data_IF_581745441936
#
_entry.id   IF_581745441936
#
_cell.length_a   1.000
_cell.length_b   1.000
_cell.length_c   1.000
_cell.angle_alpha   90.00
_cell.angle_beta   90.00
_cell.angle_gamma   90.00
#
_symmetry.space_group_name_H-M   'P 1'
#
loop_
_entity.id
_entity.type
_entity.pdbx_description
1 polymer ?
#
# COMPACT_ATOMS: atom_id res chain seq x y z
N UNK A 1 8.93 0.48 -13.79
CA UNK A 1 8.30 -0.84 -14.68
C UNK A 1 6.57 -0.33 -15.10
N UNK A 2 6.03 -1.02 -16.16
CA UNK A 2 4.83 -0.74 -16.47
C UNK A 2 4.16 -1.87 -15.93
N UNK A 3 3.63 -1.24 -14.82
CA UNK A 3 2.06 -1.86 -14.18
C UNK A 3 1.04 -2.30 -15.32
N UNK A 4 0.66 -3.58 -15.50
CA UNK A 4 -0.52 -3.94 -16.37
C UNK A 4 -1.89 -4.17 -15.12
N UNK A 5 -1.60 -3.87 -14.45
CA UNK A 5 -2.96 -3.15 -13.02
C UNK A 5 -3.39 -1.92 -13.41
N UNK A 6 -2.24 -1.09 -13.11
CA UNK A 6 -2.41 0.33 -13.26
C UNK A 6 -2.56 0.74 -14.68
N UNK A 7 -1.62 0.24 -15.31
CA UNK A 7 -1.99 0.44 -17.17
C UNK A 7 -1.33 1.79 -17.18
N UNK A 8 0.15 2.06 -16.34
CA UNK A 8 0.75 2.94 -16.12
C UNK A 8 2.69 2.79 -16.39
N UNK A 9 3.22 3.80 -16.22
CA UNK A 9 4.21 3.91 -15.27
C UNK A 9 4.58 3.87 -14.17
N UNK A 10 4.85 3.00 -13.50
CA UNK A 10 4.94 2.95 -12.06
C UNK A 10 6.43 2.72 -11.31
N UNK A 11 6.56 3.51 -10.14
CA UNK A 11 7.85 3.84 -9.52
C UNK A 11 7.81 3.19 -8.57
N UNK A 12 8.70 2.78 -7.76
CA UNK A 12 9.14 2.00 -6.55
C UNK A 12 10.52 1.97 -6.12
N UNK A 13 11.08 2.27 -5.06
CA UNK A 13 12.13 2.25 -4.20
C UNK A 13 12.51 1.11 -3.58
N UNK A 14 13.53 0.84 -3.60
CA UNK A 14 14.21 -0.84 -3.37
C UNK A 14 15.57 -0.51 -2.51
N UNK A 15 15.41 -0.79 -1.30
CA UNK A 15 16.93 -0.75 -0.58
C UNK A 15 17.10 -2.12 -0.57
N UNK A 16 18.63 -2.70 -1.12
CA UNK A 16 18.89 -3.99 -0.42
C UNK A 16 20.04 -3.70 0.52
N UNK A 17 19.79 -5.21 1.74
CA UNK A 17 20.65 -4.64 2.73
C UNK A 17 22.14 -5.29 2.42
N UNK A 18 23.45 -4.45 2.41
CA UNK A 18 24.50 -5.12 2.49
C UNK A 18 25.51 -6.38 2.87
N UNK A 19 26.10 -6.99 2.02
CA UNK A 19 26.63 -8.42 3.13
C UNK A 19 25.69 -9.22 3.05
N UNK A 20 24.14 -9.48 2.00
CA UNK A 20 23.72 -10.57 2.03
C UNK A 20 24.32 -11.69 1.28
N UNK A 21 24.00 -12.83 2.07
CA UNK A 21 24.54 -14.27 0.69
C UNK A 21 23.27 -14.19 -0.44
N UNK A 22 23.40 -14.46 -1.89
CA UNK A 22 23.05 -14.67 -2.52
C UNK A 22 22.18 -15.62 -2.61
N UNK A 23 22.13 -16.73 -2.19
CA UNK A 23 21.69 -17.75 -1.67
C UNK A 23 20.38 -17.91 -0.56
N UNK A 24 21.14 -16.81 -0.12
CA UNK A 24 19.68 -16.64 1.04
C UNK A 24 18.16 -16.21 0.97
N UNK A 25 17.47 -15.89 1.62
CA UNK A 25 16.07 -15.81 1.29
C UNK A 25 15.86 -14.19 2.12
N UNK A 26 15.52 -12.99 1.69
CA UNK A 26 15.59 -12.08 2.48
C UNK A 26 14.79 -11.74 3.64
N UNK A 27 14.03 -11.45 4.43
CA UNK A 27 12.92 -11.01 4.93
C UNK A 27 12.10 -9.55 3.91
N UNK A 28 11.38 -9.71 3.75
CA UNK A 28 10.71 -8.39 3.18
C UNK A 28 10.01 -7.76 3.69
N UNK A 29 10.00 -6.16 3.47
CA UNK A 29 9.29 -5.24 3.96
C UNK A 29 8.61 -4.30 3.26
N UNK A 30 7.37 -3.95 2.91
CA UNK A 30 6.05 -3.12 2.15
C UNK A 30 6.30 -1.88 3.01
N UNK A 31 6.80 -1.12 2.63
CA UNK A 31 6.06 0.57 3.31
C UNK A 31 5.12 1.42 2.47
N UNK A 32 3.85 1.27 2.95
CA UNK A 32 3.39 2.17 2.46
C UNK A 32 3.47 3.70 2.88
N UNK A 33 3.70 4.95 2.00
CA UNK A 33 3.63 6.07 2.53
C UNK A 33 1.98 6.74 2.31
N UNK A 34 1.84 7.69 3.00
CA UNK A 34 0.67 8.92 3.42
C UNK A 34 0.61 9.78 2.16
N UNK A 35 -0.38 10.78 2.11
CA UNK A 35 -0.87 11.27 1.26
C UNK A 35 0.00 12.28 0.57
N UNK A 36 0.18 12.50 -0.33
CA UNK A 36 0.83 13.34 -1.10
C UNK A 36 2.54 13.13 -1.26
N UNK A 37 2.91 11.93 -0.68
CA UNK A 37 4.13 10.85 -0.86
C UNK A 37 4.36 10.30 -2.43
N UNK A 38 5.80 10.35 -2.73
CA UNK A 38 5.91 9.19 -3.32
C UNK A 38 6.85 8.34 -2.56
N UNK A 39 7.69 7.19 -3.56
CA UNK A 39 8.21 6.13 -3.51
C UNK A 39 9.78 6.58 -2.67
N UNK A 40 9.83 8.03 -3.05
CA UNK A 40 11.10 8.70 -2.25
C UNK A 40 10.91 9.01 -1.15
N UNK A 41 9.62 9.38 0.09
CA UNK A 41 9.41 9.94 0.81
C UNK A 41 10.15 9.31 1.90
N UNK A 42 9.74 8.00 2.10
CA UNK A 42 10.49 7.29 2.96
C UNK A 42 12.18 7.10 3.47
N UNK A 43 12.33 6.57 1.98
CA UNK A 43 13.72 6.60 1.88
C UNK A 43 14.64 7.81 2.22
N UNK A 44 14.10 8.80 1.64
CA UNK A 44 15.10 10.12 2.33
C UNK A 44 14.95 10.65 3.25
N UNK A 45 13.82 10.14 4.20
CA UNK A 45 13.34 10.96 5.42
C UNK A 45 13.77 10.15 7.07
N UNK A 46 13.48 8.67 6.69
CA UNK A 46 13.06 7.73 7.79
C UNK A 46 14.03 6.93 8.14
N UNK A 47 15.14 7.04 7.40
CA UNK A 47 16.62 6.65 8.38
C UNK A 47 16.46 5.13 8.25
N UNK A 48 15.60 4.40 7.64
CA UNK A 48 15.29 3.11 7.83
C UNK A 48 16.32 2.25 7.64
N UNK A 49 16.74 2.57 6.37
CA UNK A 49 18.11 1.84 5.60
C UNK A 49 19.18 1.24 6.48
N UNK A 50 19.52 2.07 7.83
CA UNK A 50 20.83 1.59 8.46
C UNK A 50 19.77 0.73 9.38
N UNK A 51 18.64 0.73 9.76
CA UNK A 51 18.07 -0.34 10.94
C UNK A 51 18.51 -2.10 9.56
N UNK A 52 17.77 -1.57 8.39
CA UNK A 52 17.37 -2.93 7.59
C UNK A 52 18.89 -3.51 7.38
N UNK A 53 19.66 -2.58 6.92
CA UNK A 53 21.23 -3.06 7.19
C UNK A 53 21.43 -4.15 8.57
N UNK A 54 21.46 -3.28 9.16
CA UNK A 54 21.42 -4.59 10.56
C UNK A 54 20.75 -5.49 10.81
N UNK A 55 19.97 -5.83 10.10
CA UNK A 55 18.64 -6.37 10.36
C UNK A 55 18.91 -7.49 8.78
N UNK A 56 19.35 -7.45 7.96
CA UNK A 56 19.03 -8.08 6.66
C UNK A 56 17.59 -7.70 6.05
N UNK A 57 17.20 -6.83 5.73
CA UNK A 57 15.64 -6.96 5.35
C UNK A 57 15.77 -6.09 4.16
N UNK A 58 15.12 -6.37 3.37
CA UNK A 58 14.68 -5.99 2.07
C UNK A 58 13.66 -4.88 2.12
N UNK A 59 13.72 -3.51 2.14
CA UNK A 59 12.71 -2.52 1.89
C UNK A 59 11.99 -2.40 0.79
N UNK A 60 10.71 -2.31 0.68
CA UNK A 60 10.36 -2.29 -0.94
C UNK A 60 9.57 -0.99 -0.18
N UNK A 61 9.22 0.32 -1.43
CA UNK A 61 8.56 1.79 -1.10
C UNK A 61 7.99 1.61 -2.24
N UNK A 62 6.79 1.66 -2.66
CA UNK A 62 6.11 1.85 -3.87
C UNK A 62 5.32 3.57 -3.51
N UNK A 63 5.15 4.17 -4.66
CA UNK A 63 4.65 5.10 -4.99
C UNK A 63 3.26 5.16 -4.62
N UNK A 64 2.63 5.97 -4.31
CA UNK A 64 1.00 6.16 -3.39
C UNK A 64 0.07 6.41 -4.39
N UNK A 65 0.19 6.33 -5.93
CA UNK A 65 -0.59 6.55 -6.67
C UNK A 65 -0.32 6.01 -8.45
N UNK A 66 -1.09 5.83 -9.33
CA UNK A 66 -0.62 6.06 -10.53
C UNK A 66 -0.31 7.69 -10.93
N UNK A 67 0.94 7.68 -12.10
CA UNK A 67 1.29 9.17 -12.41
C UNK A 67 1.62 9.13 -13.39
N UNK A 68 0.96 10.23 -14.65
CA UNK A 68 1.62 10.12 -15.67
C UNK A 68 0.27 11.02 -16.43
N UNK A 69 0.31 11.71 -17.65
CA UNK A 69 -0.19 12.78 -18.49
C UNK A 69 -1.65 12.29 -18.65
N UNK A 70 -1.62 10.81 -18.84
CA UNK A 70 -2.82 10.09 -18.84
C UNK A 70 -3.90 10.09 -18.08
N UNK A 71 -3.20 9.96 -16.50
CA UNK A 71 -3.97 9.61 -15.51
C UNK A 71 -4.55 10.58 -14.82
N UNK A 72 -6.32 10.21 -14.60
CA UNK A 72 -6.83 10.87 -13.78
C UNK A 72 -6.30 11.94 -12.65
N UNK A 73 -6.71 13.36 -12.06
CA UNK A 73 -6.10 13.56 -11.46
C UNK A 73 -7.32 14.85 -11.09
N UNK A 74 -7.20 15.49 -9.60
CA UNK A 74 -8.63 15.58 -8.72
C UNK A 74 -8.57 17.24 -9.58
N UNK A 75 -9.68 17.50 -10.15
CA UNK A 75 -10.08 18.66 -10.98
C UNK A 75 -9.69 20.43 -10.25
N UNK A 76 -9.87 19.94 -8.98
CA UNK A 76 -9.93 21.01 -7.98
C UNK A 76 -8.28 21.11 -7.25
N UNK A 77 -7.29 20.57 -7.84
CA UNK A 77 -6.12 19.85 -7.38
C UNK A 77 -6.18 19.54 -5.60
N UNK A 78 -7.31 18.71 -5.41
CA UNK A 78 -7.32 18.46 -4.13
C UNK A 78 -6.18 17.28 -3.67
N UNK A 79 -5.13 17.79 -2.87
CA UNK A 79 -4.29 17.08 -1.79
C UNK A 79 -4.69 15.29 -1.37
N UNK A 80 -6.35 15.36 -1.46
CA UNK A 80 -6.37 14.00 -0.51
C UNK A 80 -7.15 13.57 -1.87
N UNK A 81 -7.30 13.60 -3.32
CA UNK A 81 -7.69 12.78 -3.73
C UNK A 81 -6.80 12.62 -5.34
N UNK A 82 -6.99 11.65 -6.32
CA UNK A 82 -6.21 11.75 -7.19
C UNK A 82 -4.82 11.70 -7.15
N UNK A 83 -3.87 12.36 -7.66
CA UNK A 83 -2.79 12.31 -7.84
C UNK A 83 -1.59 12.21 -5.78
N UNK A 84 -0.83 11.19 -5.58
CA UNK A 84 -0.29 11.13 -4.17
C UNK A 84 -1.59 10.64 -3.46
N UNK A 85 -2.99 10.36 -3.64
CA UNK A 85 -3.95 9.66 -2.87
C UNK A 85 -4.66 8.83 -3.37
N UNK A 86 -3.99 7.72 -3.66
CA UNK A 86 -4.92 6.49 -4.15
C UNK A 86 -5.66 5.32 -3.25
N UNK A 87 -5.45 5.61 -1.93
CA UNK A 87 -5.97 4.92 -0.75
C UNK A 87 -5.67 3.85 -0.58
N UNK A 88 -4.79 2.77 -1.64
CA UNK A 88 -4.54 1.57 -1.67
C UNK A 88 -5.56 1.12 -1.65
N UNK A 89 -6.63 1.31 -2.55
CA UNK A 89 -7.96 0.39 -2.78
C UNK A 89 -7.91 0.62 -4.61
N UNK A 90 -9.10 -0.59 -4.76
CA UNK A 90 -9.45 -0.58 -6.19
C UNK A 90 -10.68 0.05 -6.23
N UNK A 91 -10.46 1.57 -7.42
CA UNK A 91 -11.45 2.35 -8.22
C UNK A 91 -12.76 1.43 -8.89
N UNK A 92 -13.61 1.65 -8.66
CA UNK A 92 -14.95 1.36 -9.57
C UNK A 92 -15.95 2.62 -10.46
N UNK A 93 -15.63 3.77 -9.92
CA UNK A 93 -16.22 4.58 -10.43
C UNK A 93 -15.26 5.68 -11.46
N UNK A 94 -15.92 6.10 -12.27
CA UNK A 94 -15.34 6.70 -13.32
C UNK A 94 -14.57 8.30 -12.70
N UNK A 95 -13.69 9.06 -12.99
CA UNK A 95 -12.70 8.79 -14.02
C UNK A 95 -11.71 7.58 -13.47
N UNK A 96 -12.38 6.93 -12.43
CA UNK A 96 -10.90 6.50 -11.40
C UNK A 96 -10.65 4.77 -11.78
N UNK A 97 -11.97 4.32 -12.27
CA UNK A 97 -11.21 2.93 -12.20
C UNK A 97 -9.95 1.97 -13.13
N UNK A 98 -9.89 2.93 -14.08
CA UNK A 98 -9.01 2.30 -15.68
C UNK A 98 -7.84 1.96 -14.38
N UNK A 99 -7.28 2.91 -13.29
CA UNK A 99 -5.79 3.29 -13.08
C UNK A 99 -5.77 3.31 -11.71
N UNK A 100 -6.70 3.85 -10.74
CA UNK A 100 -6.47 3.83 -9.45
C UNK A 100 -6.82 2.54 -9.13
N UNK A 101 -6.15 1.54 -9.34
CA UNK A 101 -6.30 0.01 -8.89
C UNK A 101 -5.02 -0.26 -8.05
N UNK A 102 -4.40 0.51 -6.89
CA UNK A 102 -3.71 0.46 -6.01
C UNK A 102 -3.83 -0.66 -5.07
N UNK A 103 -4.90 -1.39 -4.65
CA UNK A 103 -4.75 -2.53 -3.46
C UNK A 103 -3.96 -4.09 -4.50
N UNK A 104 -4.52 -4.13 -5.79
CA UNK A 104 -4.19 -5.24 -7.03
C UNK A 104 -2.83 -5.10 -7.01
N UNK A 105 -2.83 -3.39 -7.19
CA UNK A 105 -1.01 -3.61 -7.16
C UNK A 105 0.43 -3.96 -6.11
N UNK A 106 -0.23 -3.67 -5.11
CA UNK A 106 0.29 -3.60 -3.58
C UNK A 106 0.06 -5.03 -3.27
N UNK A 107 -0.94 -5.58 -3.26
CA UNK A 107 -1.32 -7.21 -2.74
C UNK A 107 -0.57 -7.68 -3.96
N UNK A 108 -0.55 -7.61 -5.37
CA UNK A 108 -0.74 -9.03 -5.68
C UNK A 108 0.74 -8.65 -7.40
N UNK A 109 0.34 -7.79 -7.47
CA UNK A 109 1.59 -7.15 -8.77
C UNK A 109 3.02 -6.92 -8.36
N UNK A 110 3.10 -5.99 -7.21
CA UNK A 110 4.61 -5.77 -6.98
C UNK A 110 5.02 -6.68 -5.95
N UNK A 111 4.18 -7.46 -5.35
CA UNK A 111 4.97 -8.67 -4.59
C UNK A 111 5.48 -9.74 -5.85
N UNK A 112 4.83 -10.14 -6.76
CA UNK A 112 4.90 -11.12 -7.72
C UNK A 112 6.06 -10.48 -8.29
N UNK A 113 6.39 -9.08 -8.74
CA UNK A 113 7.59 -8.85 -9.16
C UNK A 113 8.39 -8.89 -8.38
N UNK A 114 8.81 -8.50 -7.12
CA UNK A 114 9.55 -8.52 -6.01
C UNK A 114 9.95 -9.80 -5.95
N UNK A 115 9.08 -11.03 -5.95
CA UNK A 115 9.56 -11.84 -6.01
C UNK A 115 10.61 -12.78 -6.97
N UNK A 116 10.56 -12.60 -8.12
CA UNK A 116 10.74 -12.58 -9.71
C UNK A 116 12.31 -11.91 -9.48
N UNK A 117 12.22 -10.51 -9.32
CA UNK A 117 14.00 -9.89 -8.91
C UNK A 117 14.57 -10.01 -7.58
N UNK A 118 14.22 -10.70 -7.17
CA UNK A 118 14.51 -10.84 -5.68
C UNK A 118 14.96 -12.02 -4.82
N UNK A 119 15.71 -12.59 -4.12
CA UNK A 119 14.86 -13.85 -3.43
C UNK A 119 14.71 -13.34 -1.74
N UNK A 120 13.46 -13.27 -1.83
CA UNK A 120 12.59 -13.16 -0.72
C UNK A 120 11.83 -14.66 -0.02
N UNK A 121 11.39 -14.08 1.27
CA UNK A 121 10.92 -14.86 1.78
C UNK A 121 9.64 -14.63 1.89
N UNK A 122 8.77 -16.33 1.58
CA UNK A 122 7.19 -16.24 1.15
C UNK A 122 6.07 -15.68 1.93
N UNK A 123 6.58 -15.18 3.31
CA UNK A 123 5.98 -14.04 3.83
C UNK A 123 6.47 -12.49 4.09
N UNK A 124 5.83 -11.94 3.34
CA UNK A 124 6.20 -10.26 4.01
C UNK A 124 5.92 -9.44 5.26
N UNK A 125 6.54 -8.62 5.73
CA UNK A 125 5.91 -8.01 6.71
C UNK A 125 5.74 -6.40 5.76
N UNK A 126 4.48 -5.74 6.53
CA UNK A 126 3.71 -4.37 6.04
C UNK A 126 3.27 -3.75 6.61
N UNK A 127 4.02 -2.41 6.40
CA UNK A 127 3.71 -1.07 7.47
C UNK A 127 3.35 -0.13 6.54
N UNK A 128 2.73 1.13 7.19
CA UNK A 128 2.35 2.28 6.55
C UNK A 128 1.94 3.89 7.53
N UNK A 129 2.33 4.38 6.96
CA UNK A 129 1.84 5.86 7.61
C UNK A 129 0.63 6.61 7.31
N UNK A 130 -0.40 7.33 8.15
CA UNK A 130 -1.65 7.83 7.70
C UNK A 130 -2.45 7.06 6.28
N UNK A 131 -2.99 7.66 5.53
CA UNK A 131 -3.23 6.65 4.58
C UNK A 131 -2.29 5.76 4.05
N UNK A 132 -1.27 5.84 4.10
CA UNK A 132 0.00 4.01 4.04
C UNK A 132 -1.12 2.75 5.35
N UNK A 133 -0.60 3.43 6.42
CA UNK A 133 -1.03 2.39 7.56
C UNK A 133 -2.40 2.30 7.52
N UNK A 134 -3.76 2.99 6.94
CA UNK A 134 -4.63 2.40 6.31
C UNK A 134 -4.45 1.36 5.14
N UNK A 135 -3.61 1.44 4.03
CA UNK A 135 -3.23 0.84 3.47
C UNK A 135 -2.88 -0.49 3.43
N UNK A 136 -1.97 -0.38 4.52
CA UNK A 136 -1.08 -1.87 4.97
C UNK A 136 -1.94 -2.37 5.78
N UNK A 137 -3.43 -2.06 7.11
CA UNK A 137 -3.89 -2.85 7.55
C UNK A 137 -4.92 -3.72 6.65
N UNK A 138 -5.25 -2.77 5.86
CA UNK A 138 -6.82 -3.39 5.18
C UNK A 138 -6.19 -4.23 4.30
N UNK A 139 -4.71 -4.19 3.50
CA UNK A 139 -4.09 -5.31 2.69
C UNK A 139 -4.09 -6.68 3.77
N UNK A 140 -3.37 -6.03 4.41
CA UNK A 140 -3.05 -7.41 5.78
C UNK A 140 -3.99 -8.33 6.39
N UNK A 141 -4.73 -7.39 6.73
CA UNK A 141 -6.42 -8.04 7.21
C UNK A 141 -6.99 -8.73 6.07
N UNK A 142 -7.13 -8.62 4.84
CA UNK A 142 -7.35 -9.41 3.63
C UNK A 142 -6.90 -10.00 3.37
N UNK A 143 -5.18 -10.58 3.13
CA UNK A 143 -4.44 -11.07 2.81
C UNK A 143 -3.63 -11.79 4.33
N UNK A 144 -3.96 -12.33 5.36
CA UNK A 144 -3.57 -12.78 6.43
C UNK A 144 -2.42 -13.97 6.04
N UNK A 145 -2.53 -14.33 4.92
CA UNK A 145 -1.86 -16.04 4.41
C UNK A 145 -0.30 -15.55 4.05
N UNK A 146 -0.02 -14.02 3.21
CA UNK A 146 1.13 -13.28 2.72
C UNK A 146 1.98 -12.82 3.69
N UNK A 147 1.06 -12.11 4.78
CA UNK A 147 2.05 -11.14 5.95
C UNK A 147 2.16 -11.91 6.53
N UNK A 148 3.56 -11.73 7.32
CA UNK A 148 4.45 -12.42 8.87
C UNK A 148 3.70 -10.92 9.89
N UNK A 149 3.39 -9.62 9.65
CA UNK A 149 3.48 -9.01 10.74
C UNK A 149 2.90 -7.55 9.65
N UNK A 150 1.92 -6.45 10.56
CA UNK A 150 1.75 -5.29 9.95
C UNK A 150 1.75 -4.34 10.86
N UNK A 151 2.30 -3.36 10.36
CA UNK A 151 2.53 -1.96 11.22
C UNK A 151 1.42 -0.77 10.77
N UNK A 152 0.99 0.01 11.31
CA UNK A 152 0.37 0.86 11.33
C UNK A 152 0.75 2.51 12.01
N UNK A 153 0.96 3.28 11.41
CA UNK A 153 1.77 4.66 12.10
C UNK A 153 0.55 5.53 11.82
N UNK A 154 -0.31 6.18 13.11
CA UNK A 154 -1.07 6.92 12.71
C UNK A 154 -2.11 6.71 11.81
N UNK A 155 -2.53 5.85 11.62
CA UNK A 155 -3.20 5.46 9.92
C UNK A 155 -4.90 5.75 10.59
N UNK A 156 -5.65 6.10 8.90
CA UNK A 156 -6.89 6.55 9.09
C UNK A 156 -7.88 5.08 9.12
N UNK A 157 -7.90 4.23 10.08
CA UNK A 157 -8.28 3.59 10.45
C UNK A 157 -9.64 2.93 10.43
N UNK A 158 -10.71 4.08 9.89
CA UNK A 158 -12.16 4.16 10.13
C UNK A 158 -12.74 4.74 8.80
N UNK A 159 -12.00 4.42 7.64
CA UNK A 159 -12.26 5.47 6.82
C UNK A 159 -13.64 6.29 6.43
N UNK A 160 -14.74 5.37 6.60
CA UNK A 160 -16.03 5.16 6.39
C UNK A 160 -16.33 5.98 7.16
N UNK A 161 -16.11 6.66 8.41
CA UNK A 161 -16.26 7.67 9.06
C UNK A 161 -15.90 8.66 9.99
N UNK A 162 -14.64 8.82 8.58
CA UNK A 162 -14.30 10.31 8.63
C UNK A 162 -13.75 10.92 7.32
N UNK A 163 -14.10 12.30 7.16
CA UNK A 163 -14.07 12.93 6.09
C UNK A 163 -13.46 12.66 5.04
N UNK A 164 -12.30 12.41 5.38
CA UNK A 164 -10.84 11.92 4.11
C UNK A 164 -11.26 10.42 3.50
N UNK A 165 -11.90 9.63 4.19
CA UNK A 165 -11.92 8.47 3.96
C UNK A 165 -12.79 8.41 2.84
N UNK A 166 -14.46 9.54 3.96
CA UNK A 166 -15.84 9.31 2.97
C UNK A 166 -15.55 10.17 1.78
N UNK A 167 -14.40 11.07 2.00
CA UNK A 167 -14.36 12.11 0.51
C UNK A 167 -14.08 10.77 -0.58
N UNK A 168 -12.86 10.30 -0.22
CA UNK A 168 -12.66 8.80 -0.94
C UNK A 168 -13.23 8.00 -1.16
N UNK A 169 -13.99 7.31 -0.68
CA UNK A 169 -14.53 6.49 -1.01
C UNK A 169 -15.69 6.42 -1.53
N UNK A 170 -16.71 7.47 -1.22
CA UNK A 170 -17.60 8.65 -2.38
C UNK A 170 -17.01 8.53 -3.73
N UNK A 171 -15.77 9.18 -3.94
CA UNK A 171 -15.25 9.26 -5.56
C UNK A 171 -14.62 8.02 -6.31
N UNK A 172 -13.79 6.91 -5.27
CA UNK A 172 -13.40 6.08 -5.84
C UNK A 172 -14.55 5.00 -5.94
N UNK A 173 -15.12 4.88 -5.08
CA UNK A 173 -16.26 3.71 -4.69
C UNK A 173 -17.73 3.79 -5.21
N UNK A 174 -17.88 4.94 -5.18
CA UNK A 174 -19.28 5.30 -5.17
C UNK A 174 -20.42 5.53 -3.75
N UNK A 175 -21.46 5.17 -3.82
CA UNK A 175 -22.08 5.75 -2.93
C UNK A 175 -22.51 4.91 -2.14
N UNK A 176 -22.35 3.80 -2.52
CA UNK A 176 -23.19 2.44 -1.77
C UNK A 176 -22.14 2.22 -0.74
N UNK A 177 -21.99 2.86 0.52
CA UNK A 177 -21.55 2.16 1.59
C UNK A 177 -21.10 0.92 2.21
N UNK A 178 -21.84 -0.34 1.30
CA UNK A 178 -21.41 -1.39 1.74
C UNK A 178 -20.16 -2.00 1.17
N UNK A 179 -20.19 -1.41 0.02
CA UNK A 179 -18.37 -1.56 -0.41
C UNK A 179 -17.12 -0.71 -0.38
N UNK A 180 -17.55 0.08 0.91
CA UNK A 180 -15.99 0.52 1.55
C UNK A 180 -15.78 -0.23 2.73
N UNK A 181 -16.86 -1.31 2.84
CA UNK A 181 -16.71 -2.31 4.37
C UNK A 181 -15.20 -3.29 3.64
N UNK A 182 -15.00 -3.18 2.31
CA UNK A 182 -13.95 -4.05 1.90
C UNK A 182 -12.51 -3.39 2.31
N UNK A 183 -12.60 -2.10 2.34
CA UNK A 183 -11.73 -1.16 2.57
C UNK A 183 -11.46 -0.37 4.10
N UNK A 184 -12.24 -1.19 4.84
CA UNK A 184 -12.35 -0.01 6.39
C UNK A 184 -11.88 -1.27 7.43
N UNK A 185 -10.51 -0.81 7.49
CA UNK A 185 -9.78 -1.78 8.89
C UNK A 185 -10.73 -2.30 9.94
N UNK A 186 -11.92 -1.60 10.79
CA UNK A 186 -12.37 -1.89 11.26
C UNK A 186 -13.86 -2.70 11.49
N UNK A 187 -13.99 -2.50 10.02
CA UNK A 187 -15.35 -3.46 9.38
C UNK A 187 -14.66 -4.78 9.02
N UNK A 188 -13.12 -4.92 8.54
CA UNK A 188 -12.82 -6.33 8.12
C UNK A 188 -12.35 -6.73 9.87
N UNK A 189 -12.13 -5.89 10.81
CA UNK A 189 -11.76 -6.31 12.30
C UNK A 189 -12.98 -7.40 12.75
N UNK A 190 -13.94 -6.50 12.91
CA UNK A 190 -15.00 -7.16 13.41
C UNK A 190 -15.51 -8.70 12.26
N UNK A 191 -15.57 -8.64 11.13
CA UNK A 191 -15.54 -9.52 10.08
C UNK A 191 -14.62 -10.92 10.63
N UNK A 192 -13.58 -10.32 10.76
CA UNK A 192 -12.47 -11.83 11.33
C UNK A 192 -13.00 -12.16 12.40
N UNK A 193 -13.24 -11.42 13.37
CA UNK A 193 -13.46 -11.81 14.86
C UNK A 193 -12.62 -11.44 15.97
N UNK A 194 -12.57 -12.65 16.85
CA UNK A 194 -11.16 -13.03 18.31
C UNK A 194 -9.49 -12.88 17.52
N UNK A 195 -9.80 -13.46 16.22
CA UNK A 195 -8.08 -14.42 16.12
C UNK A 195 -7.74 -13.94 14.62
N UNK A 196 -6.52 -12.74 15.05
CA UNK A 196 -5.88 -12.59 14.44
C UNK A 196 -4.68 -13.65 14.53
N UNK A 197 -4.10 -13.89 13.36
CA UNK A 197 -2.72 -14.57 13.01
C UNK A 197 -1.17 -13.79 12.59
N UNK A 198 -1.70 -12.66 12.96
CA UNK A 198 -0.16 -11.45 12.54
C UNK A 198 -0.32 -10.63 13.90
N UNK A 199 1.04 -10.44 13.87
CA UNK A 199 1.20 -9.41 15.10
C UNK A 199 0.61 -7.82 14.52
N UNK A 200 0.46 -7.20 15.23
CA UNK A 200 -0.01 -5.88 14.58
C UNK A 200 0.55 -4.70 16.00
#
# INVERSE_FOLDING_TARGET
>A
HKSAVLKCEMQFSVFIPPNVNPDEKLPALYWLSGLTCTDENFSAKAGAQRVAAELGILLIMPDTSPRGDHIPDATDAAYDLGLGAGFYLNATQEPWHEHYQMYDYIAEELPALISKEFNVKAKSAIAGHSMGGHGALTIALSNMKQYCSVSAFAPIVNPSHCQWGQKAFSNYLGDNQKDWEAYDSCALMRQQGKFLHIPM
#
